data_IF_552970558036
#
_entry.id   IF_552970558036
#
_cell.length_a   1.000
_cell.length_b   1.000
_cell.length_c   1.000
_cell.angle_alpha   90.00
_cell.angle_beta   90.00
_cell.angle_gamma   90.00
#
_symmetry.space_group_name_H-M   'P 1'
#
loop_
_entity.id
_entity.type
_entity.pdbx_description
1 polymer ?
#
# COMPACT_ATOMS: atom_id res chain seq x y z
N UNK A 1 -41.71 -24.70 29.95
CA UNK A 1 -41.38 -23.59 29.18
C UNK A 1 -39.62 -23.66 29.33
N UNK A 2 -40.32 -23.41 27.58
CA UNK A 2 -38.79 -23.48 26.99
C UNK A 2 -37.95 -22.33 26.22
N UNK A 3 -36.89 -22.30 26.45
CA UNK A 3 -36.37 -20.86 26.46
C UNK A 3 -35.62 -21.03 25.01
N UNK A 4 -35.97 -20.16 24.11
CA UNK A 4 -35.78 -19.47 22.66
C UNK A 4 -34.49 -18.69 23.18
N UNK A 5 -33.57 -19.62 22.50
CA UNK A 5 -31.79 -18.51 22.23
C UNK A 5 -32.11 -17.96 20.79
N UNK A 6 -32.48 -16.64 20.44
CA UNK A 6 -32.16 -16.07 19.52
C UNK A 6 -30.57 -15.91 18.97
N UNK A 7 -30.17 -16.93 18.16
CA UNK A 7 -28.74 -16.38 17.67
C UNK A 7 -28.63 -15.00 17.25
N UNK A 8 -28.27 -13.76 17.17
CA UNK A 8 -28.30 -12.79 15.79
C UNK A 8 -27.14 -13.45 15.37
N UNK A 9 -26.80 -13.21 13.92
CA UNK A 9 -25.83 -13.29 12.97
C UNK A 9 -24.89 -12.18 13.40
N UNK A 10 -23.88 -12.12 13.90
CA UNK A 10 -22.77 -11.32 13.71
C UNK A 10 -22.35 -10.66 12.51
N UNK A 11 -22.78 -9.74 11.89
CA UNK A 11 -21.90 -9.15 10.88
C UNK A 11 -20.70 -9.52 11.04
N UNK A 12 -20.07 -10.99 9.83
CA UNK A 12 -18.72 -10.70 9.35
C UNK A 12 -18.55 -9.68 8.21
N UNK A 13 -18.70 -8.22 8.59
CA UNK A 13 -18.53 -7.00 7.98
C UNK A 13 -16.87 -6.80 8.16
N UNK A 14 -16.12 -7.36 7.02
CA UNK A 14 -14.34 -7.00 7.10
C UNK A 14 -13.61 -6.09 7.51
N UNK A 15 -14.35 -4.70 6.89
CA UNK A 15 -14.10 -3.67 7.23
C UNK A 15 -15.55 -2.42 6.98
N UNK A 16 -15.45 -1.95 8.38
CA UNK A 16 -16.56 -0.85 8.72
C UNK A 16 -15.89 0.37 8.05
N UNK A 17 -14.57 0.30 7.88
CA UNK A 17 -14.06 1.27 6.70
C UNK A 17 -14.13 1.63 5.54
N UNK A 18 -15.46 1.29 4.77
CA UNK A 18 -15.87 1.85 3.77
C UNK A 18 -15.99 3.36 3.80
N UNK A 19 -15.19 4.00 2.40
CA UNK A 19 -15.80 5.54 2.37
C UNK A 19 -13.87 6.28 1.60
N UNK A 20 -14.34 7.39 1.73
CA UNK A 20 -12.60 8.36 1.49
C UNK A 20 -12.00 8.09 2.42
N UNK A 21 -10.39 8.00 1.72
CA UNK A 21 -9.35 8.27 2.95
C UNK A 21 -9.62 9.34 3.36
N UNK A 22 -9.53 9.14 4.75
CA UNK A 22 -9.58 10.37 5.41
C UNK A 22 -7.84 11.32 6.17
N UNK A 23 -7.28 11.06 5.36
CA UNK A 23 -5.76 10.84 5.63
C UNK A 23 -5.21 10.36 5.08
N UNK A 24 -3.88 10.54 4.13
CA UNK A 24 -2.55 10.33 3.64
C UNK A 24 -1.20 10.53 4.11
N UNK A 25 -1.11 9.58 4.39
CA UNK A 25 0.76 9.44 5.00
C UNK A 25 1.59 8.88 4.36
N UNK A 26 3.16 9.33 4.43
CA UNK A 26 4.07 8.43 3.81
C UNK A 26 3.94 6.71 4.09
N UNK A 27 4.19 6.23 3.24
CA UNK A 27 4.65 4.30 3.40
C UNK A 27 5.57 4.32 3.98
N UNK A 28 6.86 4.99 4.44
CA UNK A 28 7.81 4.44 4.72
C UNK A 28 8.53 5.99 5.34
N UNK A 29 9.92 5.33 6.71
CA UNK A 29 9.86 6.71 7.21
C UNK A 29 11.26 7.81 6.65
N UNK A 30 10.46 8.62 6.65
CA UNK A 30 11.30 10.08 5.19
C UNK A 30 12.73 10.39 6.05
N UNK A 31 12.75 10.20 7.31
CA UNK A 31 14.27 10.07 8.04
C UNK A 31 15.31 9.42 7.05
N UNK A 32 14.84 8.00 7.00
CA UNK A 32 15.37 7.03 6.63
C UNK A 32 15.78 7.13 4.78
N UNK A 33 14.91 7.42 4.16
CA UNK A 33 14.54 7.02 2.70
C UNK A 33 14.09 8.29 2.26
N UNK A 34 14.45 8.86 1.18
CA UNK A 34 14.96 10.02 -0.33
C UNK A 34 14.19 9.33 -1.10
N UNK A 35 13.65 10.54 -1.76
CA UNK A 35 13.05 10.40 -3.30
C UNK A 35 14.18 9.91 -4.57
N UNK A 36 13.91 8.81 -5.20
CA UNK A 36 14.72 8.82 -6.01
C UNK A 36 14.35 8.88 -7.77
N UNK A 37 13.05 8.98 -7.13
CA UNK A 37 12.50 9.29 -8.92
C UNK A 37 10.79 9.75 -8.44
N UNK A 38 10.30 10.85 -8.18
CA UNK A 38 9.22 11.74 -8.40
C UNK A 38 8.07 11.40 -9.73
N UNK A 39 6.69 11.52 -9.09
CA UNK A 39 5.42 11.51 -10.04
C UNK A 39 5.82 12.51 -10.66
N UNK A 40 5.19 11.94 -12.02
CA UNK A 40 5.59 12.81 -13.25
C UNK A 40 6.66 13.25 -13.84
N UNK A 41 7.90 12.43 -13.50
CA UNK A 41 9.16 12.67 -14.01
C UNK A 41 9.37 12.15 -15.10
N UNK A 42 10.01 12.57 -16.08
CA UNK A 42 10.12 11.88 -17.68
C UNK A 42 11.42 10.63 -17.39
N UNK A 43 11.34 9.88 -17.51
CA UNK A 43 12.58 8.85 -17.97
C UNK A 43 12.91 8.51 -19.07
N UNK A 44 14.49 8.82 -19.13
CA UNK A 44 15.10 8.69 -20.59
C UNK A 44 15.46 7.60 -21.00
N UNK A 45 15.49 6.57 -19.39
CA UNK A 45 15.02 5.01 -19.89
C UNK A 45 13.79 4.24 -20.08
N UNK A 46 12.73 5.08 -20.48
CA UNK A 46 11.65 4.60 -21.28
C UNK A 46 10.96 5.73 -21.81
N UNK A 47 12.11 6.46 -22.86
CA UNK A 47 11.75 6.55 -24.09
C UNK A 47 10.78 8.25 -24.08
N UNK A 48 11.16 8.71 -22.46
CA UNK A 48 10.67 10.11 -22.20
C UNK A 48 9.36 9.75 -21.36
N UNK A 49 8.64 8.78 -21.03
CA UNK A 49 7.34 8.08 -20.71
C UNK A 49 7.67 9.03 -19.02
N UNK A 50 6.23 9.44 -18.73
CA UNK A 50 6.37 10.35 -17.13
C UNK A 50 5.77 8.55 -16.41
N UNK A 51 6.61 8.81 -15.27
CA UNK A 51 6.26 7.89 -14.04
C UNK A 51 5.24 8.29 -13.11
N UNK A 52 4.60 7.09 -13.41
CA UNK A 52 3.20 6.92 -12.19
C UNK A 52 2.82 7.06 -10.70
N UNK A 53 4.32 7.13 -10.45
CA UNK A 53 4.27 7.21 -9.12
C UNK A 53 5.72 7.76 -8.45
N UNK A 54 5.80 7.28 -7.08
CA UNK A 54 7.06 7.90 -6.70
C UNK A 54 8.05 6.68 -5.80
N UNK A 55 9.65 6.75 -6.62
CA UNK A 55 10.63 5.81 -6.33
C UNK A 55 11.26 6.32 -4.78
N UNK A 56 11.39 5.56 -3.86
CA UNK A 56 12.07 5.93 -2.52
C UNK A 56 13.31 5.14 -2.48
N UNK A 57 14.55 5.47 -2.06
CA UNK A 57 15.34 5.26 -1.51
C UNK A 57 16.31 5.10 0.06
N UNK A 58 16.33 4.00 0.54
CA UNK A 58 17.86 4.58 1.74
C UNK A 58 19.18 4.25 1.42
N UNK A 59 19.54 4.72 2.51
CA UNK A 59 20.94 4.40 2.53
C UNK A 59 21.61 3.03 1.76
N UNK A 60 22.30 2.82 1.11
CA UNK A 60 22.67 1.56 0.37
C UNK A 60 22.76 0.82 1.21
N UNK A 61 22.55 -0.57 1.55
CA UNK A 61 22.71 -1.57 2.51
C UNK A 61 21.77 -1.48 3.49
N UNK A 62 20.97 -0.50 4.03
CA UNK A 62 20.33 -0.10 5.08
C UNK A 62 18.55 0.04 4.91
N UNK A 63 18.32 -0.35 3.52
CA UNK A 63 17.03 -0.49 3.34
C UNK A 63 15.80 -1.90 3.21
N UNK A 64 16.94 -3.11 3.49
CA UNK A 64 16.66 -4.29 3.45
C UNK A 64 15.87 -4.53 4.86
N UNK A 65 15.05 -4.65 4.59
CA UNK A 65 13.87 -5.28 5.82
C UNK A 65 13.09 -4.36 6.27
N UNK A 66 13.24 -3.03 5.93
CA UNK A 66 12.57 -1.87 6.95
C UNK A 66 11.21 -2.26 6.58
N UNK A 67 10.23 -1.50 7.31
CA UNK A 67 8.83 -1.55 7.29
C UNK A 67 8.47 -0.78 6.21
N UNK A 68 7.24 -1.21 5.15
CA UNK A 68 6.74 -0.41 4.54
C UNK A 68 5.08 -0.58 4.81
N UNK A 69 4.48 0.58 5.14
CA UNK A 69 3.26 0.75 5.95
C UNK A 69 2.16 1.12 4.71
N UNK A 70 0.89 1.16 5.17
CA UNK A 70 0.10 1.66 3.99
C UNK A 70 -0.40 3.06 4.57
N UNK A 71 -0.13 3.93 3.61
CA UNK A 71 -0.20 5.07 3.37
C UNK A 71 -2.21 5.95 4.24
N UNK A 72 -2.71 4.49 3.83
CA UNK A 72 -4.05 5.24 4.04
C UNK A 72 -4.83 3.99 4.87
N UNK A 73 -6.36 3.74 5.55
CA UNK A 73 -7.35 3.13 5.34
C UNK A 73 -7.92 2.74 4.10
N UNK A 74 -8.04 1.22 3.57
CA UNK A 74 -8.47 0.87 2.86
C UNK A 74 -8.36 -0.98 2.74
N UNK A 75 -8.69 -1.27 1.68
CA UNK A 75 -8.93 -2.74 1.50
C UNK A 75 -8.08 -3.71 0.68
N UNK A 76 -7.55 -4.23 0.79
CA UNK A 76 -6.18 -5.14 -0.21
C UNK A 76 -6.87 -5.90 -0.90
N UNK A 77 -6.90 -5.11 -2.25
CA UNK A 77 -7.30 -6.26 -3.50
C UNK A 77 -6.51 -6.99 -3.97
N UNK A 78 -5.44 -6.56 -4.13
CA UNK A 78 -4.26 -7.53 -4.79
C UNK A 78 -2.92 -7.65 -3.86
N UNK A 79 -2.17 -9.02 -3.58
CA UNK A 79 -0.79 -9.04 -3.63
C UNK A 79 -0.19 -10.20 -3.78
N UNK A 80 1.01 -9.89 -4.45
CA UNK A 80 1.72 -10.87 -5.15
C UNK A 80 3.22 -10.58 -5.12
N UNK A 81 3.93 -11.56 -4.89
CA UNK A 81 5.37 -11.51 -5.09
C UNK A 81 6.12 -11.19 -6.53
N UNK A 82 5.74 -11.41 -7.17
CA UNK A 82 5.74 -11.61 -9.09
C UNK A 82 4.75 -10.47 -9.51
N UNK A 83 3.71 -9.88 -8.73
CA UNK A 83 3.19 -9.11 -9.69
C UNK A 83 3.66 -7.91 -10.33
N UNK A 84 4.19 -7.46 -10.42
CA UNK A 84 5.25 -6.51 -11.03
C UNK A 84 6.50 -6.98 -11.65
N UNK A 85 6.43 -8.31 -11.70
CA UNK A 85 7.54 -8.64 -12.55
C UNK A 85 9.07 -8.99 -11.71
N UNK A 86 10.01 -8.04 -12.44
CA UNK A 86 11.24 -8.32 -11.59
C UNK A 86 11.64 -7.54 -10.25
N UNK A 87 11.24 -6.38 -9.88
CA UNK A 87 10.81 -5.13 -9.15
C UNK A 87 9.87 -5.70 -8.04
N UNK A 88 9.91 -6.99 -7.55
CA UNK A 88 8.82 -7.92 -7.21
C UNK A 88 7.94 -6.75 -5.87
N UNK A 89 6.80 -7.41 -5.45
CA UNK A 89 5.94 -7.01 -4.37
C UNK A 89 4.92 -5.44 -4.54
N UNK A 90 3.81 -6.20 -4.79
CA UNK A 90 2.54 -5.19 -5.44
C UNK A 90 1.60 -5.52 -3.91
N UNK A 91 0.83 -4.02 -3.03
CA UNK A 91 -0.31 -4.25 -2.87
C UNK A 91 -1.00 -2.99 -3.22
N UNK A 92 -1.64 -3.24 -3.86
CA UNK A 92 -3.00 -2.58 -4.40
C UNK A 92 -4.53 -2.22 -3.02
N UNK A 93 -4.24 -0.72 -2.43
CA UNK A 93 -5.37 -0.32 -1.54
C UNK A 93 -6.87 0.05 -2.22
N UNK A 94 -8.02 -0.02 -2.18
CA UNK A 94 -9.07 0.85 -2.05
C UNK A 94 -9.55 1.61 -1.53
#
# INVERSE_FOLDING_TARGET
MAVVFTFSPTKLGAQEQCGFAQSIDFPIDTNLFRIAQDFGSPSPRHQGRYHTGEDWYGIRGESFGQPVRAIAAGRVTYSAVNGWGRDGGVVIIE
#
